data_IF_429877217962
#
_entry.id   IF_429877217962
#
_cell.length_a   1.000
_cell.length_b   1.000
_cell.length_c   1.000
_cell.angle_alpha   90.00
_cell.angle_beta   90.00
_cell.angle_gamma   90.00
#
_symmetry.space_group_name_H-M   'P 1'
#
loop_
_entity.id
_entity.type
_entity.pdbx_description
1 polymer ?
#
# COMPACT_ATOMS: atom_id res chain seq x y z
N UNK A 1 -8.88 1.67 15.61
CA UNK A 1 -8.89 1.75 13.91
C UNK A 1 -9.59 0.13 12.90
N UNK A 2 -10.61 -0.05 12.50
CA UNK A 2 -10.84 -1.54 12.06
C UNK A 2 -10.30 -1.69 10.62
N UNK A 3 -9.82 -2.27 10.41
CA UNK A 3 -9.99 -2.83 8.98
C UNK A 3 -10.68 -4.31 8.25
N UNK A 4 -11.24 -3.53 7.43
CA UNK A 4 -12.24 -4.74 7.00
C UNK A 4 -11.86 -5.24 5.40
N UNK A 5 -10.86 -6.41 5.03
CA UNK A 5 -10.59 -6.98 4.16
C UNK A 5 -11.73 -8.54 3.77
N UNK A 6 -12.32 -8.18 2.77
CA UNK A 6 -12.91 -9.34 1.78
C UNK A 6 -11.99 -9.99 1.51
N UNK A 7 -12.42 -11.24 1.03
CA UNK A 7 -11.14 -12.29 0.82
C UNK A 7 -11.51 -12.34 -0.90
N UNK A 8 -9.76 -11.75 -1.68
CA UNK A 8 -9.94 -11.32 -2.67
C UNK A 8 -8.39 -12.43 -3.19
N UNK A 9 -8.70 -12.79 -4.38
CA UNK A 9 -7.48 -13.71 -5.03
C UNK A 9 -6.35 -13.03 -5.55
N UNK A 10 -5.50 -13.01 -4.94
CA UNK A 10 -3.73 -12.28 -5.24
C UNK A 10 -3.41 -12.80 -7.00
N UNK A 11 -4.19 -13.72 -8.00
CA UNK A 11 -3.90 -13.73 -9.13
C UNK A 11 -3.34 -12.82 -9.61
N UNK A 12 -2.30 -12.57 -10.08
CA UNK A 12 -1.32 -11.33 -10.82
C UNK A 12 -2.16 -11.30 -12.06
N UNK A 13 -2.36 -12.35 -12.72
CA UNK A 13 -2.81 -12.72 -14.24
C UNK A 13 -4.29 -12.46 -14.69
N UNK A 14 -4.83 -12.33 -13.85
CA UNK A 14 -6.49 -12.81 -14.13
C UNK A 14 -7.13 -11.78 -13.43
N UNK A 15 -8.13 -11.11 -13.96
CA UNK A 15 -9.05 -10.24 -13.48
C UNK A 15 -9.81 -10.56 -12.17
N UNK A 16 -9.90 -11.95 -11.67
CA UNK A 16 -10.20 -11.62 -10.48
C UNK A 16 -9.89 -11.89 -9.29
N UNK A 17 -10.75 -10.99 -8.50
CA UNK A 17 -10.98 -10.07 -7.11
C UNK A 17 -9.59 -8.96 -6.90
N UNK A 18 -9.97 -8.16 -7.78
CA UNK A 18 -8.79 -6.77 -6.96
C UNK A 18 -9.19 -6.41 -5.68
N UNK A 19 -8.22 -6.05 -5.37
CA UNK A 19 -8.09 -6.07 -3.79
C UNK A 19 -8.89 -5.02 -3.03
N UNK A 20 -9.96 -5.14 -2.50
CA UNK A 20 -10.34 -4.18 -1.47
C UNK A 20 -10.10 -4.16 -0.25
N UNK A 21 -10.20 -2.99 0.11
CA UNK A 21 -9.65 -2.65 1.66
C UNK A 21 -10.80 -1.20 2.16
N UNK A 22 -11.58 -1.33 3.26
CA UNK A 22 -12.08 -0.41 4.01
C UNK A 22 -11.94 -0.53 5.20
N UNK A 23 -11.78 1.20 5.94
CA UNK A 23 -10.97 1.59 7.00
C UNK A 23 -12.13 2.28 8.02
N UNK A 24 -12.12 1.87 9.12
CA UNK A 24 -13.68 2.21 10.20
C UNK A 24 -12.44 3.10 11.66
N UNK A 25 -12.91 4.01 11.78
CA UNK A 25 -13.29 4.66 12.75
C UNK A 25 -13.83 3.99 14.13
N UNK A 26 -13.48 3.84 15.20
CA UNK A 26 -14.70 3.62 16.20
C UNK A 26 -15.36 4.73 16.39
N UNK A 27 -16.52 4.52 16.80
CA UNK A 27 -17.52 3.51 16.79
C UNK A 27 -18.11 2.38 15.99
N UNK A 28 -17.49 3.05 15.06
CA UNK A 28 -18.09 1.99 13.41
C UNK A 28 -18.10 2.78 11.95
N UNK A 29 -17.72 4.36 12.39
CA UNK A 29 -17.49 5.34 10.86
C UNK A 29 -16.89 4.74 10.27
N UNK A 30 -17.13 4.36 8.93
CA UNK A 30 -16.44 4.73 8.09
C UNK A 30 -15.24 5.94 7.53
N UNK A 31 -14.24 5.46 7.70
CA UNK A 31 -13.12 6.44 6.97
C UNK A 31 -13.17 6.42 5.47
N UNK A 32 -13.12 5.43 5.12
CA UNK A 32 -12.83 5.52 3.77
C UNK A 32 -12.32 4.01 3.02
N UNK A 33 -11.92 4.18 1.89
CA UNK A 33 -11.56 3.03 1.72
C UNK A 33 -10.05 2.56 0.64
N UNK A 34 -9.65 1.31 0.47
CA UNK A 34 -8.57 1.13 -0.48
C UNK A 34 -8.85 0.38 -1.36
N UNK A 35 -8.64 0.66 -3.07
CA UNK A 35 -8.68 -0.49 -3.85
C UNK A 35 -7.98 -0.32 -5.24
N UNK A 36 -7.72 -1.69 -5.06
CA UNK A 36 -6.46 -1.94 -6.24
C UNK A 36 -7.33 -1.99 -7.65
N UNK A 37 -6.74 -0.69 -8.40
CA UNK A 37 -7.18 -0.41 -9.95
C UNK A 37 -6.32 -2.11 -10.69
N UNK A 38 -7.25 -2.28 -11.69
CA UNK A 38 -6.81 -3.81 -12.59
C UNK A 38 -5.70 -2.80 -13.70
N UNK A 39 -4.52 -3.00 -13.85
CA UNK A 39 -3.44 -2.76 -14.48
C UNK A 39 -2.55 -3.99 -14.85
N UNK A 40 -2.16 -4.13 -16.33
CA UNK A 40 -1.82 -4.89 -16.81
C UNK A 40 0.02 -4.98 -16.29
N UNK A 41 0.00 -3.78 -16.12
CA UNK A 41 1.89 -3.45 -15.87
C UNK A 41 2.39 -2.88 -14.64
N UNK A 42 2.03 -2.00 -14.03
CA UNK A 42 2.01 -1.36 -13.02
C UNK A 42 1.14 -1.47 -11.75
N UNK A 43 1.15 -2.39 -10.36
CA UNK A 43 0.18 -2.00 -9.31
C UNK A 43 -0.47 -0.96 -8.90
N UNK A 44 -1.76 -0.60 -8.82
CA UNK A 44 -1.69 0.98 -8.70
C UNK A 44 -3.14 0.74 -7.60
N UNK A 45 -3.12 1.73 -6.60
CA UNK A 45 -4.07 1.48 -5.77
C UNK A 45 -4.62 2.91 -5.67
N UNK A 46 -6.34 2.80 -5.33
CA UNK A 46 -6.69 3.95 -5.17
C UNK A 46 -7.06 3.91 -4.16
N UNK A 47 -6.65 5.59 -2.97
CA UNK A 47 -7.69 5.72 -1.83
C UNK A 47 -8.52 6.52 -1.88
N UNK A 48 -9.78 6.49 -1.00
CA UNK A 48 -11.01 6.88 -1.58
C UNK A 48 -11.32 7.58 -0.01
N UNK A 49 -12.30 8.53 0.11
CA UNK A 49 -12.70 8.80 1.51
C UNK A 49 -13.84 8.14 1.15
N UNK A 50 -14.61 8.10 3.15
CA UNK A 50 -15.95 7.36 3.12
C UNK A 50 -17.23 7.80 2.41
N UNK A 51 -16.86 8.78 1.31
CA UNK A 51 -17.85 9.77 0.41
C UNK A 51 -17.46 9.10 -1.24
N UNK A 52 -16.59 8.49 -1.37
CA UNK A 52 -16.50 7.79 -2.50
C UNK A 52 -14.78 8.71 -3.35
N UNK A 53 -14.69 9.96 -2.75
CA UNK A 53 -14.00 10.72 -3.50
C UNK A 53 -12.61 10.19 -3.70
N UNK A 54 -11.84 10.56 -4.67
CA UNK A 54 -10.40 9.54 -4.64
C UNK A 54 -9.41 10.72 -4.20
N UNK A 55 -8.63 10.08 -2.64
CA UNK A 55 -7.18 11.34 -1.90
C UNK A 55 -6.44 11.33 -2.87
N UNK A 56 -5.94 10.09 -2.72
CA UNK A 56 -4.59 9.68 -3.36
C UNK A 56 -4.56 8.41 -4.40
N UNK A 57 -3.56 8.31 -5.49
CA UNK A 57 -3.44 7.05 -5.87
C UNK A 57 -1.96 6.84 -5.27
N UNK A 58 -1.78 5.31 -5.22
CA UNK A 58 -0.79 4.93 -5.21
C UNK A 58 -0.15 3.41 -6.12
N UNK A 59 0.97 4.23 -6.64
CA UNK A 59 1.87 3.69 -7.86
C UNK A 59 2.75 3.28 -7.58
N UNK A 60 2.78 1.69 -7.79
CA UNK A 60 3.69 0.71 -7.47
C UNK A 60 4.90 0.45 -8.74
N UNK A 61 5.99 -0.07 -8.70
CA UNK A 61 6.76 -0.29 -9.84
C UNK A 61 6.32 -1.19 -10.91
N UNK A 62 7.33 -1.08 -12.15
CA UNK A 62 6.80 -1.88 -13.18
C UNK A 62 7.35 -3.62 -12.51
N UNK A 63 8.59 -3.89 -11.87
CA UNK A 63 8.88 -5.43 -11.05
C UNK A 63 8.65 -5.28 -9.39
N UNK A 64 7.62 -6.00 -9.52
CA UNK A 64 7.40 -5.93 -7.60
C UNK A 64 7.78 -7.65 -7.41
N UNK A 65 8.81 -8.23 -8.12
CA UNK A 65 9.50 -9.43 -7.69
C UNK A 65 10.68 -8.51 -6.63
N UNK A 66 9.91 -8.56 -5.28
CA UNK A 66 10.94 -8.81 -4.15
C UNK A 66 12.67 -9.58 -4.29
N UNK A 67 12.74 -10.15 -4.68
CA UNK A 67 14.18 -11.00 -5.01
C UNK A 67 15.47 -9.67 -5.55
N UNK A 68 16.00 -9.12 -4.44
CA UNK A 68 17.06 -7.88 -4.92
C UNK A 68 17.04 -6.91 -5.31
N UNK A 69 15.68 -6.24 -5.08
CA UNK A 69 15.83 -5.01 -4.92
C UNK A 69 14.65 -4.31 -3.91
N UNK A 70 14.45 -2.95 -3.82
CA UNK A 70 14.09 -1.90 -3.08
C UNK A 70 12.85 -1.88 -3.80
N UNK A 71 11.50 -1.93 -3.09
CA UNK A 71 9.97 -1.49 -3.48
C UNK A 71 9.73 -0.65 -2.95
N UNK A 72 9.48 0.46 -3.91
CA UNK A 72 9.06 1.92 -3.70
C UNK A 72 7.71 2.16 -4.53
N UNK A 73 6.70 2.54 -3.63
CA UNK A 73 5.19 2.66 -3.78
C UNK A 73 5.64 4.55 -3.89
N UNK A 74 4.88 5.18 -4.94
CA UNK A 74 4.96 6.57 -4.70
C UNK A 74 2.78 7.10 -4.56
N UNK A 75 3.09 7.95 -3.55
CA UNK A 75 1.72 8.26 -3.77
C UNK A 75 1.76 9.80 -3.93
N UNK A 76 0.49 10.21 -4.57
CA UNK A 76 -0.03 11.11 -5.25
C UNK A 76 -1.20 11.75 -5.34
N UNK A 77 -1.75 12.82 -5.19
CA UNK A 77 -3.04 13.55 -5.14
C UNK A 77 -3.20 13.29 -6.83
N UNK A 78 -5.02 13.27 -6.93
CA UNK A 78 -5.51 13.35 -8.49
C UNK A 78 -4.72 14.52 -8.84
N UNK A 79 -4.10 15.60 -8.51
CA UNK A 79 -4.00 16.94 -9.03
C UNK A 79 -2.39 16.42 -9.80
N UNK A 80 -1.68 15.66 -9.22
CA UNK A 80 -0.21 14.85 -9.49
C UNK A 80 0.40 15.57 -8.76
N UNK A 81 -0.24 15.84 -7.83
CA UNK A 81 0.94 16.64 -6.85
C UNK A 81 1.67 15.41 -5.86
N UNK A 82 2.77 15.07 -5.39
CA UNK A 82 3.39 14.11 -4.97
C UNK A 82 3.38 14.51 -3.05
N UNK A 83 2.68 13.39 -2.51
CA UNK A 83 2.43 13.61 -1.36
C UNK A 83 3.70 13.09 -0.23
N UNK A 84 3.96 11.68 -1.33
CA UNK A 84 4.80 10.79 0.13
C UNK A 84 5.24 9.79 -0.83
N UNK A 85 5.96 8.55 -0.15
CA UNK A 85 6.36 6.77 -1.02
C UNK A 85 6.05 6.45 0.07
N UNK A 86 5.64 5.00 0.14
CA UNK A 86 5.77 4.10 0.62
C UNK A 86 7.20 3.31 0.09
N UNK A 87 7.94 3.03 0.78
CA UNK A 87 9.42 2.47 0.83
C UNK A 87 9.96 0.94 1.87
N UNK A 88 9.68 -0.01 0.90
CA UNK A 88 10.30 -1.17 1.35
C UNK A 88 11.78 -1.17 1.34
N UNK A 89 12.73 -0.90 1.97
CA UNK A 89 14.39 -1.13 1.59
C UNK A 89 14.60 -2.87 2.00
N UNK A 90 15.56 -3.35 0.68
CA UNK A 90 15.72 -4.28 0.63
C UNK A 90 17.48 -3.87 1.09
N UNK A 91 17.68 -5.33 2.30
CA UNK A 91 19.02 -5.39 2.86
C UNK A 91 19.75 -5.44 2.30
N UNK A 92 20.13 -6.22 1.14
CA UNK A 92 20.97 -6.76 0.33
C UNK A 92 21.85 -8.24 0.41
N UNK A 93 22.18 -8.54 -0.33
CA UNK A 93 23.23 -10.04 0.46
C UNK A 93 23.84 -10.41 1.18
N UNK A 94 24.00 -9.52 1.74
CA UNK A 94 25.39 -8.87 2.75
C UNK A 94 23.91 -9.81 4.35
N UNK A 95 23.43 -10.32 4.45
CA UNK A 95 22.60 -10.70 5.31
C UNK A 95 22.09 -12.63 5.44
N UNK A 96 23.12 -12.82 3.76
CA UNK A 96 22.47 -14.09 3.65
C UNK A 96 24.56 -15.00 4.12
N UNK A 97 24.64 -14.01 4.40
CA UNK A 97 26.88 -14.59 4.95
C UNK A 97 26.60 -14.44 6.08
N UNK A 98 25.75 -13.81 7.08
CA UNK A 98 25.57 -13.64 8.25
C UNK A 98 24.49 -14.00 9.22
N UNK A 99 24.06 -15.34 9.98
CA UNK A 99 22.93 -15.91 10.25
C UNK A 99 21.99 -14.69 10.98
N UNK A 100 22.13 -13.57 11.27
CA UNK A 100 21.21 -12.54 11.58
C UNK A 100 19.74 -12.43 11.61
N UNK A 101 18.91 -12.10 12.43
CA UNK A 101 17.28 -12.37 12.16
C UNK A 101 17.44 -10.97 11.21
N UNK A 102 16.60 -11.79 9.68
CA UNK A 102 16.09 -10.29 9.35
C UNK A 102 14.96 -9.56 9.35
N UNK A 103 15.31 -7.94 9.84
CA UNK A 103 14.61 -6.96 10.40
C UNK A 103 14.26 -6.56 9.12
N UNK A 104 12.92 -6.78 8.39
CA UNK A 104 12.99 -5.42 7.36
C UNK A 104 12.06 -4.52 7.80
N UNK A 105 12.86 -3.21 7.95
CA UNK A 105 11.80 -1.69 7.56
C UNK A 105 11.27 -1.41 6.45
N UNK A 106 10.24 -1.31 6.97
CA UNK A 106 8.50 -0.61 5.76
C UNK A 106 8.50 0.28 6.81
N UNK A 107 8.55 1.59 6.05
CA UNK A 107 8.10 3.00 6.14
C UNK A 107 6.93 3.41 5.18
N UNK A 108 6.40 4.60 6.02
CA UNK A 108 5.41 5.53 5.08
C UNK A 108 5.89 7.08 5.14
N UNK A 109 6.52 7.51 4.14
CA UNK A 109 6.58 8.98 4.44
C UNK A 109 5.76 10.03 3.63
N UNK A 110 4.84 10.52 4.39
CA UNK A 110 4.03 11.73 3.87
C UNK A 110 4.00 13.06 4.41
N UNK A 111 3.46 14.13 3.29
CA UNK A 111 3.57 15.73 4.40
C UNK A 111 2.72 15.48 5.69
N UNK A 112 3.37 16.45 6.32
CA UNK A 112 2.77 16.98 7.67
C UNK A 112 1.88 17.67 7.75
N UNK A 113 1.72 18.24 7.04
CA UNK A 113 -0.08 18.87 6.93
C UNK A 113 -1.35 17.65 6.17
N UNK A 114 -1.79 16.67 6.41
CA UNK A 114 -2.14 16.06 6.17
C UNK A 114 -3.33 15.49 7.61
N UNK A 115 -4.66 14.91 6.83
CA UNK A 115 -6.07 15.08 7.95
C UNK A 115 -5.36 13.40 8.73
N UNK A 116 -6.01 13.30 9.66
CA UNK A 116 -5.92 11.52 10.63
C UNK A 116 -6.42 11.28 9.85
N UNK A 117 -7.43 11.35 9.36
CA UNK A 117 -8.56 10.13 8.07
C UNK A 117 -7.27 10.00 7.02
N UNK A 118 -7.04 10.89 6.77
CA UNK A 118 -5.89 10.36 5.57
C UNK A 118 -4.81 9.51 5.96
N UNK A 119 -4.20 10.12 6.67
CA UNK A 119 -2.87 9.44 7.36
C UNK A 119 -3.04 7.75 7.63
N UNK A 120 -4.49 7.28 8.40
CA UNK A 120 -5.02 6.66 8.81
C UNK A 120 -5.34 5.59 7.34
N UNK A 121 -6.08 6.09 6.68
CA UNK A 121 -6.40 5.43 4.93
C UNK A 121 -4.96 5.21 4.57
N UNK A 122 -4.17 6.16 4.70
CA UNK A 122 -2.34 5.64 4.16
C UNK A 122 -1.83 4.76 4.91
N UNK A 123 -2.00 4.83 6.33
CA UNK A 123 -1.75 3.21 7.14
C UNK A 123 -2.12 2.17 6.75
N UNK A 124 -3.17 2.24 6.45
CA UNK A 124 -3.87 0.44 5.82
C UNK A 124 -3.39 0.62 4.57
N UNK A 125 -3.23 1.30 3.82
CA UNK A 125 -2.81 1.19 2.17
C UNK A 125 -1.44 0.26 2.91
N UNK A 126 -0.63 1.06 3.81
CA UNK A 126 0.47 0.63 3.70
C UNK A 126 0.83 -1.04 4.25
N UNK A 127 0.18 -1.42 5.18
CA UNK A 127 -0.78 -2.73 5.62
C UNK A 127 -0.83 -3.77 4.71
N UNK A 128 -1.74 -3.43 3.92
CA UNK A 128 -2.18 -3.98 2.68
C UNK A 128 -0.74 -3.72 1.99
N UNK A 129 -0.22 -3.36 1.05
CA UNK A 129 0.99 -3.41 0.46
C UNK A 129 2.06 -4.37 0.94
N UNK A 130 2.12 -4.40 2.65
CA UNK A 130 3.12 -4.95 3.22
C UNK A 130 2.61 -6.81 3.14
N UNK A 131 1.17 -6.92 3.65
CA UNK A 131 0.98 -7.75 3.37
C UNK A 131 0.75 -8.77 1.53
N UNK A 132 0.15 -7.90 0.90
CA UNK A 132 0.56 -8.85 -0.78
C UNK A 132 1.84 -9.04 -1.10
N UNK A 133 2.78 -7.83 -0.71
CA UNK A 133 4.00 -8.00 -1.41
C UNK A 133 5.22 -8.97 -0.81
N UNK A 134 4.92 -8.63 0.37
CA UNK A 134 6.32 -9.05 1.61
C UNK A 134 6.18 -10.53 1.92
N UNK A 135 5.09 -10.61 2.34
CA UNK A 135 4.45 -11.94 2.92
C UNK A 135 4.53 -13.12 2.37
N UNK A 136 5.90 -13.57 1.43
CA UNK A 136 6.03 -15.04 0.74
C UNK A 136 7.25 -15.38 1.11
#
# INVERSE_FOLDING_TARGET
>A
MRINRPYSCTARILPCQLQHLEVFSPPGQLIGCVEQQWTPVKPTYLVKNGEGDILFWIRGPFITLSCFRDVQFSIVRPDGTAVGATCKRWQGLTHALFFAPVTDKFGVAFERDLRVEEKALLLAATLLMDYMYYDV
#
